data_IF_894277728604
#
_entry.id   IF_894277728604
#
_cell.length_a   1.000
_cell.length_b   1.000
_cell.length_c   1.000
_cell.angle_alpha   90.00
_cell.angle_beta   90.00
_cell.angle_gamma   90.00
#
_symmetry.space_group_name_H-M   'P 1'
#
loop_
_entity.id
_entity.type
_entity.pdbx_description
1 polymer ?
#
# COMPACT_ATOMS: atom_id res chain seq x y z
N UNK A 1 -2.27 8.53 -41.55
CA UNK A 1 -2.50 8.63 -39.78
C UNK A 1 -1.49 7.60 -38.66
N UNK A 2 -0.81 7.90 -38.58
CA UNK A 2 0.37 7.01 -37.68
C UNK A 2 0.17 7.10 -35.86
N UNK A 3 -0.52 6.70 -35.75
CA UNK A 3 -1.08 6.15 -34.28
C UNK A 3 -0.01 5.83 -33.45
N UNK A 4 1.41 6.72 -32.88
CA UNK A 4 2.28 6.58 -31.76
C UNK A 4 1.56 5.70 -30.45
N UNK A 5 2.39 4.95 -30.53
CA UNK A 5 2.04 3.98 -29.28
C UNK A 5 3.50 4.78 -28.39
N UNK A 6 3.01 5.18 -27.56
CA UNK A 6 3.84 6.27 -26.48
C UNK A 6 3.63 4.73 -24.87
N UNK A 7 5.12 4.32 -24.84
CA UNK A 7 5.17 3.42 -24.36
C UNK A 7 4.11 3.97 -22.73
N UNK A 8 3.24 3.08 -22.41
CA UNK A 8 2.66 3.60 -21.33
C UNK A 8 3.28 2.84 -20.20
N UNK A 9 4.03 4.34 -19.45
CA UNK A 9 4.70 4.19 -18.58
C UNK A 9 4.28 3.37 -17.19
N UNK A 10 4.83 2.62 -16.96
CA UNK A 10 3.82 1.30 -15.66
C UNK A 10 3.69 1.54 -14.40
N UNK A 11 4.41 3.63 -14.52
CA UNK A 11 4.32 4.40 -13.02
C UNK A 11 2.65 4.49 -12.65
N UNK A 12 2.03 3.67 -11.78
CA UNK A 12 0.99 3.61 -11.65
C UNK A 12 0.99 4.55 -10.49
N UNK A 13 1.04 6.49 -10.69
CA UNK A 13 0.77 7.28 -9.75
C UNK A 13 -0.34 7.29 -8.76
N UNK A 14 -0.41 6.25 -7.72
CA UNK A 14 -1.52 6.65 -6.71
C UNK A 14 -1.26 8.02 -5.99
N UNK A 15 -2.36 8.83 -6.10
CA UNK A 15 -2.07 10.47 -5.70
C UNK A 15 -2.72 9.79 -3.96
N UNK A 16 -2.66 9.78 -3.12
CA UNK A 16 -2.60 10.26 -1.34
C UNK A 16 -3.29 11.51 -1.07
N UNK A 17 -4.36 11.94 -1.25
CA UNK A 17 -4.79 13.16 -0.75
C UNK A 17 -5.27 12.84 0.78
N UNK A 18 -4.59 13.60 1.49
CA UNK A 18 -4.55 13.75 3.16
C UNK A 18 -5.54 14.72 3.42
N UNK A 19 -6.65 15.60 3.66
CA UNK A 19 -7.76 16.26 4.27
C UNK A 19 -7.49 16.53 5.89
N UNK A 20 -6.84 16.77 6.39
CA UNK A 20 -6.31 17.13 7.68
C UNK A 20 -7.01 18.54 7.98
N UNK A 21 -8.48 19.14 8.08
CA UNK A 21 -8.50 20.12 8.61
C UNK A 21 -8.43 21.67 7.64
N UNK A 22 -7.63 22.32 8.24
CA UNK A 22 -7.10 23.90 7.47
C UNK A 22 -6.10 23.06 6.69
N UNK A 23 -5.57 22.37 6.92
CA UNK A 23 -4.16 22.12 6.40
C UNK A 23 -4.11 20.76 4.98
N UNK A 24 -4.18 21.31 3.68
CA UNK A 24 -4.02 20.04 2.66
C UNK A 24 -2.49 19.90 2.57
N UNK A 25 -2.03 18.84 2.97
CA UNK A 25 -1.21 18.16 2.73
C UNK A 25 -1.14 17.28 1.35
N UNK A 26 -0.18 17.64 0.39
CA UNK A 26 -0.41 16.87 -0.95
C UNK A 26 0.69 16.17 -1.41
N UNK A 27 0.67 14.74 -0.66
CA UNK A 27 1.64 13.75 -0.57
C UNK A 27 1.86 12.71 -1.64
N UNK A 28 2.73 13.07 -3.16
CA UNK A 28 2.44 12.74 -3.78
C UNK A 28 3.73 11.64 -4.32
N UNK A 29 3.48 10.36 -3.85
CA UNK A 29 3.98 9.30 -3.36
C UNK A 29 3.72 8.41 -4.28
N UNK A 30 4.83 8.20 -5.40
CA UNK A 30 4.99 7.37 -6.49
C UNK A 30 4.88 6.22 -6.18
N UNK A 31 3.98 5.55 -6.06
CA UNK A 31 3.90 3.91 -5.70
C UNK A 31 4.54 2.87 -6.70
N UNK A 32 5.18 2.29 -6.29
CA UNK A 32 5.49 0.70 -7.57
C UNK A 32 4.65 -0.01 -7.20
N UNK A 33 4.32 -0.76 -8.28
CA UNK A 33 3.15 -2.05 -8.05
C UNK A 33 3.59 -3.19 -7.17
N UNK A 34 4.98 -2.98 -7.38
CA UNK A 34 6.06 -4.21 -6.78
C UNK A 34 5.99 -3.43 -4.85
N UNK A 35 5.97 -1.96 -4.67
CA UNK A 35 5.97 -1.25 -3.16
C UNK A 35 4.74 -1.29 -2.46
N UNK A 36 3.65 -1.91 -3.90
CA UNK A 36 2.56 -1.88 -2.70
C UNK A 36 2.53 -3.41 -2.35
N UNK A 37 2.82 -4.35 -3.37
CA UNK A 37 3.12 -6.04 -2.78
C UNK A 37 3.88 -6.08 -1.67
N UNK A 38 4.39 -5.57 -1.75
CA UNK A 38 6.30 -5.73 -0.35
C UNK A 38 5.28 -4.64 1.24
N UNK A 39 4.75 -4.02 1.23
CA UNK A 39 4.20 -3.16 2.05
C UNK A 39 3.18 -4.36 2.15
N UNK A 40 1.85 -4.77 1.58
CA UNK A 40 0.77 -5.80 1.58
C UNK A 40 1.36 -6.97 2.32
N UNK A 41 2.62 -7.73 2.15
CA UNK A 41 3.59 -9.12 2.74
C UNK A 41 3.99 -8.64 4.07
N UNK A 42 4.71 -7.38 4.01
CA UNK A 42 5.19 -6.81 5.45
C UNK A 42 4.20 -7.51 6.33
N UNK A 43 2.36 -6.03 6.25
CA UNK A 43 2.10 -6.14 7.42
C UNK A 43 1.66 -7.15 7.01
N UNK A 44 1.02 -8.49 6.34
CA UNK A 44 0.53 -9.65 6.60
C UNK A 44 1.23 -10.45 7.44
N UNK A 45 2.49 -10.72 7.29
CA UNK A 45 3.32 -11.27 8.56
C UNK A 45 3.08 -10.37 9.95
N UNK A 46 3.39 -9.41 10.14
CA UNK A 46 3.38 -8.86 11.10
C UNK A 46 1.70 -8.90 12.30
N UNK A 47 0.96 -9.12 11.03
CA UNK A 47 -0.58 -9.02 11.60
C UNK A 47 -0.55 -10.68 12.24
N UNK A 48 0.20 -11.67 10.69
CA UNK A 48 -0.14 -13.23 10.96
C UNK A 48 0.66 -13.40 12.62
N UNK A 49 2.18 -13.17 12.81
CA UNK A 49 2.76 -13.38 13.80
C UNK A 49 2.11 -12.99 15.24
N UNK A 50 1.49 -11.73 15.44
CA UNK A 50 0.28 -10.96 16.55
C UNK A 50 -0.71 -12.29 16.24
N UNK A 51 -1.66 -12.47 15.61
CA UNK A 51 -2.61 -13.67 15.62
C UNK A 51 -1.87 -15.05 16.17
N UNK A 52 -1.05 -15.47 15.85
CA UNK A 52 -0.83 -16.35 16.28
C UNK A 52 -0.31 -16.33 18.07
N UNK A 53 0.43 -15.23 18.19
CA UNK A 53 0.50 -15.12 19.54
C UNK A 53 -1.12 -14.92 20.54
N UNK A 54 -1.87 -14.79 19.90
CA UNK A 54 -3.65 -14.27 20.53
C UNK A 54 -4.32 -15.61 19.83
N UNK A 55 -4.11 -16.30 19.02
CA UNK A 55 -4.36 -17.92 19.06
C UNK A 55 -3.86 -18.37 20.48
N UNK A 56 -2.54 -18.39 20.80
CA UNK A 56 -1.98 -19.54 21.81
C UNK A 56 -2.82 -19.04 23.19
N UNK A 57 -2.59 -17.75 23.20
CA UNK A 57 -3.31 -17.18 24.51
C UNK A 57 -4.83 -17.16 24.37
N UNK A 58 -5.70 -17.64 23.83
CA UNK A 58 -7.04 -17.85 23.62
C UNK A 58 -7.29 -19.34 23.61
N UNK A 59 -6.51 -20.64 23.21
CA UNK A 59 -6.35 -21.80 23.84
C UNK A 59 -6.14 -22.38 24.89
N UNK A 60 -5.42 -21.39 25.82
CA UNK A 60 -5.28 -21.68 27.23
C UNK A 60 -6.30 -21.47 27.82
N UNK A 61 -8.04 -20.59 27.45
CA UNK A 61 -8.83 -20.26 28.04
C UNK A 61 -9.77 -21.70 27.88
#
# INVERSE_FOLDING_TARGET
>A
MSQSLTPQDDRQTAVAEFEAGPIRARAEVSVTPAGLLALGALMSGILLSSAAIVWAARRRR
#
